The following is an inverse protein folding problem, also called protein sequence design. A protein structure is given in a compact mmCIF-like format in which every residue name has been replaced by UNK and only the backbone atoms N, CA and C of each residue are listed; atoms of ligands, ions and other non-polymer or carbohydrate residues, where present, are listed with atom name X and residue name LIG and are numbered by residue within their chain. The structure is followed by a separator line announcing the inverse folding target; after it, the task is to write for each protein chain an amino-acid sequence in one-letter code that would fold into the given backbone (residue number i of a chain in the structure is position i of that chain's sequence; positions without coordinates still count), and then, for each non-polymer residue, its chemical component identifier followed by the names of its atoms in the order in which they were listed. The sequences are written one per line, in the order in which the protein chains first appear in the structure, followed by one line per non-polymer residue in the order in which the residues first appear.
data_IF_327002825273
#
_entry.id   IF_327002825273
#
_cell.length_a   1.000
_cell.length_b   1.000
_cell.length_c   1.000
_cell.angle_alpha   90.00
_cell.angle_beta   90.00
_cell.angle_gamma   90.00
#
_symmetry.space_group_name_H-M   'P 1'
#
loop_
_entity.id
_entity.type
_entity.pdbx_description
1 polymer ?
#
# COMPACT_ATOMS: atom_id res chain seq x y z
N UNK A 1 -55.91 -9.21 -4.82
CA UNK A 1 -55.03 -9.95 -4.19
C UNK A 1 -55.00 -10.12 -2.81
N UNK A 2 -55.12 -11.38 -2.01
CA UNK A 2 -55.04 -11.02 -0.57
C UNK A 2 -53.56 -11.40 -0.24
N UNK A 3 -53.70 -9.96 0.73
CA UNK A 3 -52.01 -10.07 1.19
C UNK A 3 -52.29 -11.09 2.43
N UNK A 4 -51.19 -11.84 2.50
CA UNK A 4 -50.84 -12.54 3.67
C UNK A 4 -50.05 -11.88 4.82
N UNK A 5 -51.10 -11.53 5.76
CA UNK A 5 -50.13 -10.86 7.29
C UNK A 5 -49.45 -12.04 7.36
N UNK A 6 -48.19 -11.91 8.24
CA UNK A 6 -47.70 -13.07 8.76
C UNK A 6 -47.54 -12.20 9.99
N UNK A 7 -48.03 -13.37 11.14
CA UNK A 7 -48.32 -13.02 12.53
C UNK A 7 -46.60 -12.55 12.69
N UNK A 8 -46.21 -11.82 13.72
CA UNK A 8 -44.44 -11.71 14.33
C UNK A 8 -44.51 -12.21 15.57
N UNK A 9 -45.68 -13.23 15.76
CA UNK A 9 -46.06 -13.95 17.47
C UNK A 9 -45.22 -15.13 17.17
N UNK A 10 -45.96 -15.86 15.30
CA UNK A 10 -45.67 -17.12 15.22
C UNK A 10 -44.74 -17.15 14.11
N UNK A 11 -43.32 -17.51 14.41
CA UNK A 11 -42.29 -17.48 13.62
C UNK A 11 -42.34 -18.55 12.37
N UNK A 12 -41.86 -18.17 11.19
CA UNK A 12 -42.28 -18.76 10.22
C UNK A 12 -41.12 -19.82 10.49
N UNK A 13 -41.67 -20.82 10.57
CA UNK A 13 -40.50 -22.33 9.93
C UNK A 13 -40.50 -23.01 9.09
N UNK A 14 -39.78 -23.08 8.10
CA UNK A 14 -39.39 -23.20 6.66
C UNK A 14 -38.30 -22.57 6.15
N UNK A 15 -38.33 -22.86 4.86
CA UNK A 15 -37.42 -22.14 3.99
C UNK A 15 -38.43 -20.82 3.16
N UNK A 16 -38.22 -19.82 3.17
CA UNK A 16 -38.98 -18.85 2.57
C UNK A 16 -38.55 -19.11 1.20
N UNK A 17 -39.94 -18.99 0.50
CA UNK A 17 -39.85 -18.90 -1.11
C UNK A 17 -38.84 -17.81 -1.45
N UNK A 18 -38.19 -18.20 -2.85
CA UNK A 18 -37.84 -17.07 -3.29
C UNK A 18 -38.23 -16.11 -3.62
N UNK A 19 -38.50 -14.80 -2.81
CA UNK A 19 -39.33 -13.64 -2.84
C UNK A 19 -38.03 -12.58 -2.67
N UNK A 20 -38.38 -11.27 -3.09
CA UNK A 20 -37.64 -10.41 -3.36
C UNK A 20 -37.29 -9.42 -1.63
N UNK A 21 -36.60 -9.83 -1.10
CA UNK A 21 -35.95 -9.15 0.10
C UNK A 21 -35.95 -7.37 0.13
N UNK A 22 -36.70 -7.20 -1.05
CA UNK A 22 -36.27 -5.44 -1.10
C UNK A 22 -37.07 -4.97 0.06
N UNK A 23 -37.47 -5.27 0.71
CA UNK A 23 -38.93 -4.50 1.76
C UNK A 23 -38.11 -4.77 3.08
N UNK A 24 -36.98 -5.89 3.50
CA UNK A 24 -36.67 -5.97 4.56
C UNK A 24 -36.11 -5.46 5.58
N UNK A 25 -36.32 -4.38 5.88
CA UNK A 25 -35.96 -3.85 6.92
C UNK A 25 -35.26 -4.17 8.48
N UNK A 26 -34.10 -4.05 8.88
CA UNK A 26 -33.57 -4.40 10.08
C UNK A 26 -33.14 -5.87 9.62
N UNK A 27 -32.62 -6.19 9.28
CA UNK A 27 -31.63 -7.66 9.83
C UNK A 27 -30.54 -7.29 10.06
N UNK A 28 -30.65 -8.38 11.58
CA UNK A 28 -29.45 -8.66 12.25
C UNK A 28 -28.56 -9.50 11.03
N UNK A 29 -27.39 -8.96 11.19
CA UNK A 29 -26.33 -8.74 10.11
C UNK A 29 -25.43 -10.75 11.21
N UNK A 30 -25.48 -10.36 12.86
CA UNK A 30 -24.90 -11.17 13.22
C UNK A 30 -25.67 -12.44 12.31
N UNK A 31 -26.81 -12.95 11.99
CA UNK A 31 -27.68 -14.22 11.30
C UNK A 31 -27.30 -14.68 10.22
N UNK A 32 -26.43 -14.09 9.62
CA UNK A 32 -25.79 -13.86 8.12
C UNK A 32 -25.05 -15.06 8.38
N UNK A 33 -24.50 -16.54 8.35
CA UNK A 33 -24.09 -17.23 8.05
C UNK A 33 -23.78 -18.08 7.04
N UNK A 34 -24.25 -17.61 5.98
CA UNK A 34 -23.62 -17.78 4.62
C UNK A 34 -23.90 -16.75 3.99
N UNK A 35 -23.85 -17.07 2.71
CA UNK A 35 -24.05 -16.24 1.18
C UNK A 35 -23.17 -15.12 1.16
N UNK A 36 -23.14 -14.41 0.04
CA UNK A 36 -22.43 -13.09 -0.39
C UNK A 36 -22.98 -11.89 -0.42
N UNK A 37 -22.44 -10.76 0.01
CA UNK A 37 -23.33 -9.43 0.70
C UNK A 37 -22.95 -8.55 -0.72
N UNK A 38 -23.63 -8.35 -1.74
CA UNK A 38 -23.21 -7.37 -2.24
C UNK A 38 -22.15 -6.09 -2.05
N UNK A 39 -21.51 -5.91 -3.20
CA UNK A 39 -20.52 -5.04 -2.43
C UNK A 39 -20.98 -3.32 -1.91
N UNK A 40 -22.22 -3.22 -2.69
CA UNK A 40 -22.75 -1.80 -2.41
C UNK A 40 -23.58 -2.23 -1.32
N UNK A 41 -23.71 -2.64 -0.72
CA UNK A 41 -24.24 -2.98 0.69
C UNK A 41 -23.07 -2.80 2.25
N UNK A 42 -21.74 -2.94 1.93
CA UNK A 42 -20.69 -2.88 2.92
C UNK A 42 -20.02 -1.35 2.72
N UNK A 43 -20.15 0.03 3.46
CA UNK A 43 -19.79 0.84 3.12
C UNK A 43 -18.62 1.43 3.84
N UNK A 44 -17.37 0.44 3.76
CA UNK A 44 -16.41 0.47 4.41
C UNK A 44 -15.15 0.33 3.53
N UNK A 45 -14.06 1.23 3.52
CA UNK A 45 -13.40 0.71 2.62
C UNK A 45 -13.02 -0.96 2.75
N UNK A 46 -12.86 -1.31 1.17
CA UNK A 46 -12.51 -2.88 1.42
C UNK A 46 -11.02 -3.24 0.83
N UNK A 47 -9.92 -4.06 1.40
CA UNK A 47 -9.12 -4.85 1.19
C UNK A 47 -8.68 -5.40 0.02
N UNK A 48 -9.11 -4.86 -1.17
CA UNK A 48 -9.29 -5.49 -2.40
C UNK A 48 -8.64 -6.87 -2.94
N UNK A 49 -6.75 -6.15 -2.87
CA UNK A 49 -5.58 -6.67 -2.87
C UNK A 49 -4.38 -6.33 -2.40
N UNK A 50 -3.23 -7.60 -2.43
CA UNK A 50 -2.25 -6.94 -1.58
C UNK A 50 -0.84 -7.40 -2.58
N UNK A 51 -0.10 -6.57 -2.68
CA UNK A 51 0.73 -6.94 -3.56
C UNK A 51 2.63 -6.68 -2.87
N UNK A 52 3.30 -7.83 -2.66
CA UNK A 52 4.43 -7.05 -1.68
C UNK A 52 5.36 -7.39 -3.16
N UNK A 53 6.44 -6.31 -3.32
CA UNK A 53 7.57 -6.23 -3.64
C UNK A 53 8.89 -6.48 -2.52
N UNK A 54 9.72 -7.47 -2.66
CA UNK A 54 10.95 -7.59 -2.00
C UNK A 54 12.47 -7.32 -2.65
N UNK A 55 13.40 -6.68 -2.06
CA UNK A 55 14.27 -5.92 -2.86
C UNK A 55 15.74 -6.75 -1.92
N UNK A 56 16.31 -7.42 -2.93
CA UNK A 56 17.86 -8.02 -2.13
C UNK A 56 18.90 -7.49 -2.97
N UNK A 57 18.92 -6.53 -4.06
CA UNK A 57 19.99 -6.09 -4.77
C UNK A 57 20.95 -5.29 -4.11
N UNK A 58 21.78 -5.47 -3.53
CA UNK A 58 22.92 -4.23 -3.56
C UNK A 58 22.67 -2.78 -4.53
N UNK A 59 22.33 -1.94 -3.95
CA UNK A 59 21.97 -0.87 -4.62
C UNK A 59 22.77 0.75 -3.81
N UNK A 60 23.69 1.43 -4.32
CA UNK A 60 24.06 2.47 -4.22
C UNK A 60 24.30 3.77 -4.87
N UNK A 61 24.49 4.73 -4.26
CA UNK A 61 25.01 6.00 -4.81
C UNK A 61 25.49 7.03 -3.78
N UNK A 62 25.87 7.86 -4.85
CA UNK A 62 26.38 9.31 -4.28
C UNK A 62 25.87 10.35 -5.07
N UNK A 63 24.69 10.17 -5.66
CA UNK A 63 24.38 11.02 -6.27
C UNK A 63 23.30 12.17 -5.14
N UNK A 64 23.43 13.58 -5.66
CA UNK A 64 22.86 14.84 -4.46
C UNK A 64 21.43 14.96 -5.44
N UNK A 65 21.39 14.21 -6.51
CA UNK A 65 19.62 13.94 -6.86
C UNK A 65 19.05 12.70 -6.81
N UNK A 66 17.87 12.88 -7.09
CA UNK A 66 16.90 10.96 -6.63
C UNK A 66 17.74 10.56 -7.95
N UNK A 67 18.31 9.23 -7.88
CA UNK A 67 18.35 8.22 -8.64
C UNK A 67 17.20 6.89 -8.35
N UNK A 68 17.47 5.90 -9.29
CA UNK A 68 16.44 5.35 -8.80
C UNK A 68 17.14 4.07 -8.15
N UNK A 69 16.52 3.31 -7.35
CA UNK A 69 17.06 1.74 -6.87
C UNK A 69 16.93 0.65 -7.41
N UNK A 70 15.88 0.77 -8.30
CA UNK A 70 15.54 -0.81 -8.71
C UNK A 70 13.99 -1.15 -7.82
N UNK A 71 14.25 -1.00 -7.07
CA UNK A 71 12.53 -1.37 -5.92
C UNK A 71 11.45 -1.01 -6.84
N UNK A 72 10.46 -1.92 -7.31
CA UNK A 72 9.44 -1.58 -7.95
C UNK A 72 8.54 -2.52 -7.46
N UNK A 73 7.11 -1.63 -6.64
CA UNK A 73 6.04 -3.10 -6.51
C UNK A 73 5.14 -2.25 -7.90
N UNK A 74 4.08 -3.51 -8.59
CA UNK A 74 3.19 -3.17 -9.53
C UNK A 74 2.07 -3.97 -8.58
N UNK A 75 0.76 -2.27 -9.47
CA UNK A 75 -0.57 -2.57 -8.67
C UNK A 75 -1.69 -2.34 -10.09
N UNK A 76 -2.28 -3.01 -10.36
CA UNK A 76 -3.48 -2.78 -11.06
C UNK A 76 -4.54 -2.84 -10.31
N UNK A 77 -5.35 -1.13 -10.37
CA UNK A 77 -6.43 -0.93 -9.65
C UNK A 77 -7.76 -1.33 -10.42
N UNK A 78 -8.63 -1.98 -9.62
CA UNK A 78 -10.18 -2.35 -9.88
C UNK A 78 -10.95 -1.37 -10.03
N UNK A 79 -10.88 -0.08 -9.80
CA UNK A 79 -11.63 0.91 -9.99
C UNK A 79 -11.22 2.22 -10.24
N UNK A 80 -11.44 3.33 -10.70
CA UNK A 80 -10.64 4.87 -10.64
C UNK A 80 -10.48 5.41 -9.53
N UNK A 81 -11.77 4.65 -8.53
CA UNK A 81 -12.46 5.34 -7.38
C UNK A 81 -10.92 4.53 -6.32
N UNK A 82 -10.77 3.59 -6.54
CA UNK A 82 -9.71 3.05 -5.80
C UNK A 82 -8.67 3.69 -5.29
N UNK A 83 -7.56 3.84 -3.77
CA UNK A 83 -6.78 4.21 -3.13
C UNK A 83 -5.65 2.91 -2.92
N UNK A 84 -4.53 3.25 -3.53
CA UNK A 84 -3.69 2.28 -3.13
C UNK A 84 -2.49 2.99 -2.14
N UNK A 85 -2.56 2.18 -0.99
CA UNK A 85 -1.39 2.25 0.36
C UNK A 85 -0.27 1.60 0.11
N UNK A 86 0.70 2.54 0.09
CA UNK A 86 1.73 2.04 -0.48
C UNK A 86 2.95 2.40 0.87
N UNK A 87 3.32 0.80 1.63
CA UNK A 87 4.12 0.98 2.79
C UNK A 87 5.30 0.37 2.49
N UNK A 88 6.21 1.18 2.87
CA UNK A 88 7.74 1.12 2.69
C UNK A 88 8.40 0.12 4.31
N UNK A 89 8.84 -1.00 4.28
CA UNK A 89 9.96 -0.78 5.29
C UNK A 89 11.08 -1.60 4.57
N UNK A 90 11.86 -0.35 5.45
CA UNK A 90 13.57 -0.67 5.32
C UNK A 90 14.00 -1.58 6.12
N UNK A 91 14.31 -2.75 6.00
CA UNK A 91 15.02 -3.87 6.39
C UNK A 91 16.74 -3.34 6.76
N UNK A 92 17.10 -2.44 5.06
CA UNK A 92 18.54 -2.47 5.23
C UNK A 92 19.09 -1.27 4.67
N UNK A 93 19.43 0.13 5.27
CA UNK A 93 19.44 1.23 4.61
C UNK A 93 21.24 1.42 5.25
N UNK A 94 22.30 1.88 4.80
CA UNK A 94 23.61 2.22 5.47
C UNK A 94 24.05 3.61 4.62
N UNK A 95 24.52 4.24 5.75
CA UNK A 95 25.28 5.89 5.17
C UNK A 95 26.63 5.73 5.79
N UNK A 96 27.52 5.57 4.76
CA UNK A 96 29.20 5.38 5.23
C UNK A 96 29.78 6.36 5.75
N UNK A 97 29.23 7.59 5.79
CA UNK A 97 30.09 8.59 6.47
C UNK A 97 29.13 9.31 7.58
N UNK A 98 29.87 9.55 8.52
CA UNK A 98 29.24 10.47 9.31
C UNK A 98 28.44 12.21 8.82
N UNK A 99 27.28 11.98 10.06
CA UNK A 99 26.38 13.24 10.03
C UNK A 99 25.84 13.26 8.22
N UNK A 100 26.24 12.45 7.45
CA UNK A 100 25.49 12.97 6.36
C UNK A 100 24.02 11.50 5.62
N UNK A 101 23.43 11.99 4.97
CA UNK A 101 21.83 11.75 5.17
C UNK A 101 21.66 10.95 3.58
N UNK A 102 21.21 9.59 4.14
CA UNK A 102 20.29 9.01 2.77
C UNK A 102 18.80 9.82 2.51
N UNK A 103 18.31 9.81 1.93
CA UNK A 103 17.08 10.60 1.46
C UNK A 103 16.32 9.56 0.25
N UNK A 104 15.31 8.95 0.81
CA UNK A 104 13.87 8.19 -0.16
C UNK A 104 12.98 8.96 -0.59
N UNK A 105 12.76 8.79 -1.67
CA UNK A 105 11.42 9.22 -2.14
C UNK A 105 10.59 8.43 -2.82
N UNK A 106 9.17 7.94 -3.36
CA UNK A 106 8.28 7.46 -3.91
C UNK A 106 8.36 8.12 -5.22
N UNK A 107 8.08 7.74 -6.24
CA UNK A 107 7.53 7.66 -7.29
C UNK A 107 6.70 6.89 -7.97
N UNK A 108 5.53 7.04 -8.90
CA UNK A 108 4.77 6.37 -9.56
C UNK A 108 4.71 6.31 -11.10
N UNK A 109 4.72 6.13 -11.87
CA UNK A 109 4.24 5.32 -13.29
C UNK A 109 3.12 4.86 -13.54
N UNK A 110 2.08 5.47 -14.52
CA UNK A 110 0.96 4.81 -14.73
C UNK A 110 0.81 4.36 -15.96
N UNK A 111 0.95 3.24 -16.53
CA UNK A 111 0.76 2.69 -17.98
C UNK A 111 2.65 2.83 -18.63
N UNK A 112 3.12 3.15 -17.74
CA UNK A 112 4.39 3.65 -18.63
C UNK A 112 4.90 4.65 -19.13
N UNK A 113 3.94 5.99 -18.82
CA UNK A 113 3.89 7.15 -19.21
C UNK A 113 5.42 7.92 -18.33
N UNK A 114 6.36 7.31 -17.63
CA UNK A 114 7.05 8.21 -16.79
C UNK A 114 7.07 7.73 -15.65
N UNK A 115 7.98 8.14 -14.60
CA UNK A 115 8.07 8.33 -13.30
C UNK A 115 7.93 9.38 -12.98
N UNK A 116 6.90 9.96 -12.06
CA UNK A 116 6.71 11.43 -11.23
C UNK A 116 6.68 10.95 -9.95
N UNK A 117 7.42 12.16 -9.03
CA UNK A 117 7.33 11.79 -7.36
C UNK A 117 5.91 12.43 -7.17
N UNK A 118 5.51 11.57 -6.12
CA UNK A 118 4.06 11.86 -5.50
C UNK A 118 4.10 12.13 -4.51
N UNK A 119 5.65 12.02 -3.82
CA UNK A 119 5.66 12.76 -2.24
C UNK A 119 5.74 14.02 -2.83
N UNK A 120 4.90 15.52 -2.13
CA UNK A 120 5.14 16.86 -2.68
C UNK A 120 5.40 17.15 -1.56
N UNK A 121 6.03 18.23 -1.76
CA UNK A 121 6.59 19.24 -0.10
C UNK A 121 7.65 19.62 -0.50
N UNK A 122 8.72 19.07 -1.10
CA UNK A 122 10.43 19.22 -0.97
C UNK A 122 11.02 18.46 0.51
N UNK A 123 10.12 17.44 1.23
CA UNK A 123 10.77 16.81 1.99
C UNK A 123 10.92 15.77 1.66
N UNK A 124 11.42 14.47 1.55
CA UNK A 124 11.99 13.26 1.37
C UNK A 124 10.33 12.52 1.95
N UNK A 125 10.23 11.31 0.95
CA UNK A 125 9.12 9.98 2.18
C UNK A 125 9.73 9.68 3.31
N UNK A 126 11.37 9.43 3.18
CA UNK A 126 12.10 8.48 4.42
C UNK A 126 13.51 9.14 4.55
N UNK A 127 13.97 9.62 5.81
CA UNK A 127 15.19 9.94 6.26
C UNK A 127 15.79 9.51 6.86
N UNK A 128 17.25 8.91 6.52
CA UNK A 128 17.83 8.09 7.52
C UNK A 128 19.31 9.22 7.79
N UNK A 129 19.75 9.60 8.84
CA UNK A 129 20.87 9.99 9.43
C UNK A 129 21.81 9.17 9.70
N UNK A 130 23.11 9.21 9.26
CA UNK A 130 24.60 8.86 9.26
C UNK A 130 25.08 9.94 11.30
N UNK A 131 24.77 8.89 12.44
CA UNK A 131 25.50 9.46 13.51
C UNK A 131 26.85 9.84 13.22
N UNK A 132 27.59 10.23 14.29
CA UNK A 132 28.99 10.91 14.32
C UNK A 132 30.28 10.25 14.30
N UNK A 133 29.83 8.55 14.47
CA UNK A 133 30.53 7.55 13.70
C UNK A 133 30.38 6.54 12.55
N UNK A 134 31.04 6.70 11.92
CA UNK A 134 31.35 5.49 10.60
C UNK A 134 30.76 4.83 10.41
N UNK A 135 29.96 4.17 9.74
CA UNK A 135 28.94 3.24 9.31
C UNK A 135 27.84 2.91 9.98
N UNK A 136 26.94 3.68 10.22
CA UNK A 136 25.48 3.09 10.54
C UNK A 136 24.46 2.80 9.30
N UNK A 137 24.30 1.37 10.04
CA UNK A 137 23.30 0.59 9.14
C UNK A 137 22.06 0.57 10.17
N UNK A 138 21.37 1.60 9.20
CA UNK A 138 19.53 1.53 10.09
C UNK A 138 18.78 0.71 9.91
N UNK A 139 18.63 -0.24 10.60
CA UNK A 139 17.65 -0.93 10.37
C UNK A 139 16.72 -0.76 10.89
N UNK A 140 15.04 -1.19 9.89
CA UNK A 140 14.09 -0.60 10.75
C UNK A 140 13.16 0.71 10.43
N UNK A 141 13.49 1.15 9.82
CA UNK A 141 11.91 1.95 9.53
C UNK A 141 11.09 1.83 8.63
N UNK A 142 9.98 2.48 8.63
CA UNK A 142 8.35 1.84 8.09
C UNK A 142 8.10 3.67 7.57
N UNK A 143 7.43 3.39 6.42
CA UNK A 143 6.69 4.73 6.36
C UNK A 143 5.65 4.37 5.07
N UNK A 144 4.54 5.20 5.24
CA UNK A 144 3.27 4.91 4.75
C UNK A 144 2.62 5.71 3.52
N UNK A 145 2.66 5.72 2.45
CA UNK A 145 1.53 7.26 1.91
C UNK A 145 0.17 6.18 1.42
N UNK A 146 -0.67 7.23 1.38
CA UNK A 146 -1.98 6.75 0.35
C UNK A 146 -2.17 7.50 -0.76
N UNK A 147 -1.77 7.07 -1.79
CA UNK A 147 -2.04 7.44 -3.45
C UNK A 147 -3.73 7.17 -3.84
N UNK A 148 -3.99 7.96 -4.56
CA UNK A 148 -5.27 8.32 -5.55
C UNK A 148 -4.82 8.22 -6.77
N UNK A 149 -4.62 7.24 -7.51
CA UNK A 149 -4.07 7.02 -8.59
C UNK A 149 -5.17 7.55 -10.00
N UNK A 150 -6.58 7.51 -9.74
CA UNK A 150 -7.46 7.91 -10.39
C UNK A 150 -7.81 7.00 -12.01
N UNK A 151 -6.86 5.41 -11.29
CA UNK A 151 -7.22 4.91 -12.97
C UNK A 151 -7.45 3.22 -12.71
N UNK A 152 -7.37 2.37 -13.61
CA UNK A 152 -7.92 0.99 -13.64
C UNK A 152 -6.48 0.55 -14.41
N UNK A 153 -5.47 1.29 -14.89
CA UNK A 153 -4.36 1.08 -15.40
C UNK A 153 -3.51 0.82 -14.47
N UNK A 154 -1.93 0.02 -14.92
CA UNK A 154 -0.61 -0.82 -13.87
C UNK A 154 -0.32 0.79 -13.57
N UNK A 155 -0.16 0.53 -12.02
CA UNK A 155 0.49 1.29 -11.53
C UNK A 155 1.79 0.75 -11.09
N UNK A 156 3.21 1.63 -11.64
CA UNK A 156 4.33 0.88 -11.10
C UNK A 156 4.78 2.04 -9.92
N UNK A 157 4.81 1.67 -8.78
CA UNK A 157 5.64 2.46 -7.67
C UNK A 157 6.94 2.23 -7.45
N UNK A 158 7.78 3.20 -7.42
CA UNK A 158 9.39 3.09 -7.38
C UNK A 158 10.09 4.14 -6.80
N UNK A 159 11.14 3.51 -5.98
CA UNK A 159 11.75 3.59 -4.60
C UNK A 159 13.36 4.75 -5.61
N UNK A 160 13.37 5.77 -5.11
CA UNK A 160 14.30 6.97 -5.37
C UNK A 160 14.82 7.52 -4.31
N UNK A 161 16.72 7.58 -4.31
CA UNK A 161 17.19 7.61 -3.22
C UNK A 161 18.50 9.00 -3.51
N UNK A 162 18.99 9.62 -3.08
CA UNK A 162 19.76 10.70 -2.72
C UNK A 162 20.13 10.68 -2.02
N UNK A 163 21.69 11.22 -1.72
CA UNK A 163 22.21 11.74 -0.63
C UNK A 163 22.96 13.19 -0.66
N UNK A 164 23.22 13.87 0.52
CA UNK A 164 23.89 14.91 0.71
C UNK A 164 25.06 14.61 0.25
N UNK A 165 25.65 13.70 0.37
CA UNK A 165 27.19 13.57 0.43
C UNK A 165 27.79 12.52 0.60
N UNK A 166 28.67 11.66 0.32
CA UNK A 166 29.24 10.32 0.31
C UNK A 166 28.35 9.03 -0.66
N UNK A 167 28.85 7.75 -0.07
CA UNK A 167 27.86 6.44 -0.37
C UNK A 167 27.17 6.29 0.23
N UNK A 168 25.87 6.05 -0.17
CA UNK A 168 24.81 5.14 0.71
C UNK A 168 24.27 4.48 -0.16
N UNK A 169 23.60 3.39 0.87
CA UNK A 169 23.18 1.81 0.67
C UNK A 169 21.80 1.98 0.35
N UNK A 170 21.05 1.59 -0.57
CA UNK A 170 19.55 1.62 -0.11
C UNK A 170 19.13 -0.25 0.28
N UNK A 171 19.91 -0.94 -0.05
CA UNK A 171 20.29 -2.48 0.27
C UNK A 171 21.67 -2.71 0.22
N UNK A 172 22.08 -3.42 1.50
CA UNK A 172 23.41 -3.75 1.59
C UNK A 172 23.38 -5.07 1.93
N UNK A 173 24.18 -5.97 1.06
CA UNK A 173 23.91 -7.33 1.04
C UNK A 173 25.00 -8.44 1.92
N UNK A 174 25.66 -6.96 2.46
CA UNK A 174 27.06 -8.02 2.54
C UNK A 174 27.12 -7.93 4.26
N UNK A 175 25.41 -7.29 4.78
CA UNK A 175 25.12 -7.21 6.53
C UNK A 175 23.16 -7.92 6.28
N UNK A 176 23.35 -9.08 6.98
CA UNK A 176 22.11 -9.56 7.35
C UNK A 176 21.13 -9.18 7.59
N UNK A 177 21.14 -7.94 7.96
CA UNK A 177 20.43 -6.94 8.98
C UNK A 177 18.92 -6.80 8.35
N UNK A 178 17.71 -7.53 7.18
CA UNK A 178 16.89 -7.49 6.63
C UNK A 178 16.56 -7.24 5.39
N UNK A 179 15.67 -7.15 4.78
CA UNK A 179 15.08 -7.37 3.45
C UNK A 179 14.45 -5.75 3.42
N UNK A 180 14.63 -5.00 2.42
CA UNK A 180 13.62 -3.86 1.78
C UNK A 180 12.60 -4.33 1.10
N UNK A 181 11.47 -4.18 2.21
CA UNK A 181 9.74 -4.41 1.56
C UNK A 181 9.15 -3.64 1.22
N UNK A 182 8.44 -3.55 -0.27
CA UNK A 182 7.32 -2.67 -0.09
C UNK A 182 5.93 -3.52 -0.78
N UNK A 183 4.86 -3.10 0.09
CA UNK A 183 3.20 -3.30 0.20
C UNK A 183 2.57 -2.92 -0.29
N UNK A 184 1.81 -2.83 -1.38
CA UNK A 184 0.83 -2.00 -1.84
C UNK A 184 -0.54 -2.91 -1.71
N UNK A 185 -1.44 -1.98 -1.09
CA UNK A 185 -2.42 -2.26 -0.70
C UNK A 185 -3.81 -1.80 -1.42
N UNK A 186 -4.72 -1.98 -1.98
CA UNK A 186 -5.48 -1.84 -2.95
C UNK A 186 -6.86 -1.57 -1.82
N UNK A 187 -7.45 -0.44 -1.97
CA UNK A 187 -8.37 0.11 -1.03
C UNK A 187 -9.57 0.82 -1.75
N UNK A 188 -10.82 -0.37 -1.70
CA UNK A 188 -11.96 -0.30 -2.13
C UNK A 188 -12.64 1.48 -2.17
N UNK A 189 -13.13 2.22 -2.82
CA UNK A 189 -14.03 3.31 -2.06
C UNK A 189 -15.11 2.64 -2.02
#
# INVERSE_FOLDING_TARGET
MAQIKLNATYGMTGTLPAVSGANLTTLNASNISSGTLASARYSGGKLLQVVQSKFTTNTTTSSTSYVVTGHIGTITPSATSSKILVQLHLGNANVTEADRNLWISLYRDIAGAGYGEIITGGDPWFRVRGEASANVSTGGGSNAFLDSPSTTSACNYQIYFKTDQGTIYYQNSGNDYGLNNMILMEIGA
#
